data_IF_170183682534
#
_entry.id   IF_170183682534
#
_cell.length_a   1.000
_cell.length_b   1.000
_cell.length_c   1.000
_cell.angle_alpha   90.00
_cell.angle_beta   90.00
_cell.angle_gamma   90.00
#
_symmetry.space_group_name_H-M   'P 1'
#
loop_
_entity.id
_entity.type
_entity.pdbx_description
1 polymer ?
#
# COMPACT_ATOMS: atom_id res chain seq x y z
N UNK A 1 -13.13 -80.36 -22.77
CA UNK A 1 -11.79 -81.14 -23.57
C UNK A 1 -10.94 -80.57 -22.77
N UNK A 2 -9.68 -80.54 -21.84
CA UNK A 2 -9.05 -80.07 -21.28
C UNK A 2 -7.72 -79.69 -22.48
N UNK A 3 -7.13 -78.39 -21.98
CA UNK A 3 -5.59 -78.10 -22.18
C UNK A 3 -4.83 -77.63 -21.61
N UNK A 4 -4.39 -78.29 -20.53
CA UNK A 4 -3.37 -77.72 -19.41
C UNK A 4 -2.10 -77.18 -20.02
N UNK A 5 -1.17 -75.87 -19.49
CA UNK A 5 0.01 -75.70 -19.82
C UNK A 5 0.47 -75.06 -18.70
N UNK A 6 1.09 -75.83 -17.48
CA UNK A 6 2.21 -75.45 -16.74
C UNK A 6 3.49 -74.58 -18.06
N UNK A 7 4.00 -73.65 -17.85
CA UNK A 7 5.89 -73.35 -17.93
C UNK A 7 5.69 -72.18 -16.80
N UNK A 8 6.85 -72.99 -16.20
CA UNK A 8 8.05 -72.28 -15.41
C UNK A 8 8.59 -71.09 -15.26
N UNK A 9 8.61 -71.00 -13.57
CA UNK A 9 8.96 -69.53 -13.14
C UNK A 9 10.71 -70.09 -13.53
N UNK A 10 11.41 -69.45 -14.29
CA UNK A 10 12.82 -68.36 -13.58
C UNK A 10 13.26 -67.30 -14.03
N UNK A 11 14.19 -66.69 -13.14
CA UNK A 11 15.40 -65.59 -12.51
C UNK A 11 14.75 -64.28 -12.30
N UNK A 12 14.85 -64.39 -11.24
CA UNK A 12 15.26 -63.18 -10.38
C UNK A 12 16.50 -62.71 -10.85
N UNK A 13 15.81 -61.43 -10.96
CA UNK A 13 16.75 -60.18 -11.38
C UNK A 13 17.22 -59.94 -10.03
N UNK A 14 18.46 -59.20 -9.51
CA UNK A 14 18.59 -58.38 -8.39
C UNK A 14 18.60 -56.83 -9.61
N UNK A 15 17.45 -56.66 -9.03
CA UNK A 15 17.83 -55.19 -9.50
C UNK A 15 18.38 -54.06 -8.04
N UNK A 16 19.72 -54.00 -8.42
CA UNK A 16 20.65 -53.39 -7.69
C UNK A 16 19.70 -51.81 -7.05
N UNK A 17 19.36 -51.80 -5.72
CA UNK A 17 19.04 -50.12 -5.39
C UNK A 17 19.70 -49.43 -5.56
N UNK A 18 20.67 -48.89 -6.61
CA UNK A 18 21.42 -47.70 -5.94
C UNK A 18 20.98 -46.57 -5.62
N UNK A 19 21.15 -46.65 -4.54
CA UNK A 19 20.95 -45.47 -3.22
C UNK A 19 21.22 -44.16 -4.20
N UNK A 20 20.51 -43.36 -5.36
CA UNK A 20 20.30 -42.43 -4.95
C UNK A 20 20.58 -41.38 -4.08
N UNK A 21 21.71 -41.23 -3.85
CA UNK A 21 22.35 -39.80 -2.95
C UNK A 21 21.38 -38.89 -3.02
N UNK A 22 20.07 -38.19 -2.71
CA UNK A 22 19.38 -37.33 -2.30
C UNK A 22 20.52 -36.51 -2.00
N UNK A 23 21.27 -35.80 -2.97
CA UNK A 23 22.47 -34.17 -2.26
C UNK A 23 21.18 -33.58 -2.01
N UNK A 24 21.14 -33.54 -1.31
CA UNK A 24 20.30 -32.09 -0.04
C UNK A 24 21.16 -30.96 -0.16
N UNK A 25 20.82 -30.73 -1.78
CA UNK A 25 21.69 -29.09 -1.81
C UNK A 25 21.33 -28.02 -0.29
N UNK A 26 22.59 -28.30 0.62
CA UNK A 26 22.30 -26.94 1.76
C UNK A 26 22.20 -25.53 0.80
N UNK A 27 21.30 -25.24 0.36
CA UNK A 27 21.00 -23.84 0.11
C UNK A 27 21.66 -22.92 0.91
N UNK A 28 22.57 -22.03 0.59
CA UNK A 28 23.26 -21.18 1.67
C UNK A 28 22.56 -20.01 2.16
N UNK A 29 22.47 -19.72 3.37
CA UNK A 29 22.13 -18.69 3.97
C UNK A 29 21.65 -17.60 3.19
N UNK A 30 22.36 -17.32 2.17
CA UNK A 30 22.38 -16.30 1.58
C UNK A 30 21.02 -16.57 0.53
N UNK A 31 21.16 -17.28 0.09
CA UNK A 31 20.27 -17.77 -1.44
C UNK A 31 18.85 -18.38 -0.79
N UNK A 32 18.81 -18.68 0.18
CA UNK A 32 17.65 -19.18 1.24
C UNK A 32 16.76 -17.78 1.72
N UNK A 33 17.62 -16.84 2.94
CA UNK A 33 16.94 -16.15 3.40
C UNK A 33 17.12 -14.38 2.68
N UNK A 34 18.27 -14.16 2.27
CA UNK A 34 18.39 -12.42 1.28
C UNK A 34 17.44 -12.71 -0.22
N UNK A 35 18.69 -13.37 -1.09
CA UNK A 35 17.99 -13.73 -2.42
C UNK A 35 16.84 -14.97 -3.03
N UNK A 36 16.50 -15.03 -1.72
CA UNK A 36 15.48 -16.05 -1.86
C UNK A 36 14.27 -16.01 -3.43
N UNK A 37 13.90 -16.92 -3.89
CA UNK A 37 12.51 -16.88 -5.13
C UNK A 37 11.36 -17.42 -4.49
N UNK A 38 11.32 -17.80 -3.74
CA UNK A 38 10.41 -18.67 -2.51
C UNK A 38 9.39 -17.36 -1.90
N UNK A 39 8.62 -17.38 -2.51
CA UNK A 39 6.65 -16.47 -2.21
C UNK A 39 7.04 -16.56 -1.04
N UNK A 40 7.14 -17.46 -0.25
CA UNK A 40 7.01 -17.30 1.67
C UNK A 40 7.65 -16.31 2.00
N UNK A 41 9.06 -16.66 1.80
CA UNK A 41 9.90 -16.12 2.58
C UNK A 41 10.32 -14.57 2.00
N UNK A 42 10.05 -14.21 0.63
CA UNK A 42 9.48 -13.23 -0.54
C UNK A 42 8.27 -12.20 0.82
N UNK A 43 7.41 -12.74 1.12
CA UNK A 43 6.58 -12.31 1.96
C UNK A 43 6.95 -11.65 3.17
N UNK A 44 7.52 -12.72 4.12
CA UNK A 44 8.02 -12.43 5.23
C UNK A 44 9.18 -11.00 5.50
N UNK A 45 9.68 -11.04 4.31
CA UNK A 45 10.78 -9.86 4.23
C UNK A 45 10.75 -8.56 3.70
N UNK A 46 9.03 -8.79 2.63
CA UNK A 46 8.09 -7.42 2.65
C UNK A 46 7.53 -7.05 4.45
N UNK A 47 7.15 -7.49 4.98
CA UNK A 47 6.67 -7.70 6.18
C UNK A 47 7.45 -7.38 7.13
N UNK A 48 8.79 -7.61 7.79
CA UNK A 48 9.33 -6.82 8.61
C UNK A 48 9.97 -5.69 7.91
N UNK A 49 10.17 -6.03 7.13
CA UNK A 49 10.27 -4.11 5.84
C UNK A 49 9.55 -3.25 6.07
N UNK A 50 7.93 -3.57 6.20
CA UNK A 50 7.01 -2.81 6.33
C UNK A 50 7.31 -2.48 7.75
N UNK A 51 6.68 -3.06 8.52
CA UNK A 51 6.89 -3.23 10.01
C UNK A 51 8.17 -2.09 10.70
N UNK A 52 9.09 -2.39 10.20
CA UNK A 52 10.30 -1.47 10.19
C UNK A 52 9.95 0.04 10.17
N UNK A 53 9.70 0.41 8.71
CA UNK A 53 9.17 1.70 8.30
C UNK A 53 8.15 1.86 8.87
N UNK A 54 6.75 0.99 9.65
CA UNK A 54 5.80 1.83 10.32
C UNK A 54 6.35 2.18 11.34
N UNK A 55 7.48 1.88 12.33
CA UNK A 55 7.76 1.52 13.64
C UNK A 55 8.23 3.66 13.26
N UNK A 56 9.43 3.25 12.41
CA UNK A 56 9.85 5.08 11.85
C UNK A 56 8.99 5.82 11.91
N UNK A 57 8.24 5.47 10.83
CA UNK A 57 7.05 6.80 10.28
C UNK A 57 5.68 7.22 11.85
N UNK A 58 5.38 5.80 12.39
CA UNK A 58 4.61 6.56 14.12
C UNK A 58 5.76 7.65 14.69
N UNK A 59 6.69 6.74 14.97
CA UNK A 59 7.95 8.21 15.90
C UNK A 59 7.78 8.98 15.13
N UNK A 60 7.64 9.56 13.74
CA UNK A 60 7.79 10.96 13.49
C UNK A 60 6.20 11.42 14.08
N UNK A 61 5.39 10.77 13.73
CA UNK A 61 4.08 11.12 14.00
C UNK A 61 3.65 12.07 15.61
N UNK A 62 4.44 10.94 16.52
CA UNK A 62 4.20 11.36 17.64
C UNK A 62 4.95 12.44 18.03
N UNK A 63 5.90 12.58 17.09
CA UNK A 63 6.97 13.69 17.24
C UNK A 63 6.74 15.06 17.42
N UNK A 64 5.40 15.19 16.24
CA UNK A 64 5.00 16.06 15.84
C UNK A 64 3.83 16.59 16.05
N UNK A 65 2.83 15.81 16.66
CA UNK A 65 1.78 15.71 16.93
C UNK A 65 2.22 16.28 18.60
N UNK A 66 3.21 15.96 19.28
CA UNK A 66 3.68 16.20 20.52
C UNK A 66 3.64 18.23 20.61
N UNK A 67 4.69 18.19 19.22
CA UNK A 67 4.92 19.82 19.24
C UNK A 67 3.72 20.38 19.09
N UNK A 68 2.98 20.30 18.60
CA UNK A 68 1.28 20.29 18.10
C UNK A 68 0.53 20.97 19.07
N UNK A 69 0.51 19.91 20.09
CA UNK A 69 -0.45 19.78 21.28
C UNK A 69 0.35 20.54 22.52
N UNK A 70 1.66 20.86 22.32
CA UNK A 70 2.23 21.73 23.54
C UNK A 70 2.92 23.00 22.80
N UNK A 71 2.76 23.87 21.89
CA UNK A 71 3.22 25.04 20.82
C UNK A 71 4.53 25.64 22.18
N UNK A 72 5.88 25.69 21.68
CA UNK A 72 6.65 26.03 22.87
C UNK A 72 7.51 25.38 23.65
N UNK A 73 6.74 24.51 24.05
CA UNK A 73 7.58 23.25 25.44
C UNK A 73 8.94 22.86 24.40
N UNK A 74 9.20 22.66 25.23
CA UNK A 74 10.95 22.36 25.56
C UNK A 74 11.09 20.87 25.34
N UNK A 75 10.88 19.92 24.46
CA UNK A 75 11.43 18.38 24.70
C UNK A 75 12.54 18.03 24.82
N UNK A 76 13.26 17.55 25.55
CA UNK A 76 14.68 17.55 26.10
C UNK A 76 14.73 16.21 24.71
N UNK A 77 13.90 15.07 24.75
CA UNK A 77 14.04 13.72 23.87
C UNK A 77 14.14 14.26 22.55
N UNK A 78 13.91 15.34 21.87
CA UNK A 78 14.02 15.88 20.39
C UNK A 78 15.41 16.51 20.61
N UNK A 79 15.61 16.86 21.64
CA UNK A 79 17.05 17.66 21.40
C UNK A 79 17.83 16.31 21.45
N UNK A 80 17.80 15.55 22.23
CA UNK A 80 18.42 13.97 22.73
C UNK A 80 18.70 13.25 21.41
N UNK A 81 17.30 13.14 20.32
CA UNK A 81 17.66 11.79 19.25
C UNK A 81 17.62 12.93 18.20
N UNK A 82 17.74 14.13 17.58
CA UNK A 82 17.41 14.18 16.45
C UNK A 82 18.66 15.93 16.35
N UNK A 83 19.32 16.23 17.61
CA UNK A 83 20.41 16.99 17.49
C UNK A 83 19.68 18.34 17.59
N UNK A 84 20.31 19.70 17.57
CA UNK A 84 19.85 20.88 17.03
C UNK A 84 19.58 21.59 15.71
N UNK A 85 19.91 21.07 15.05
CA UNK A 85 19.44 21.06 13.14
C UNK A 85 17.59 20.92 13.29
N UNK A 86 16.98 20.00 13.73
CA UNK A 86 15.94 19.82 13.82
C UNK A 86 15.11 20.40 14.61
N UNK A 87 15.66 20.27 16.62
CA UNK A 87 15.02 21.00 16.89
C UNK A 87 16.12 22.10 18.02
N UNK A 88 16.63 23.16 17.88
CA UNK A 88 17.07 24.14 19.05
C UNK A 88 16.18 23.77 20.65
N UNK A 89 17.04 23.34 21.61
CA UNK A 89 16.50 23.76 23.15
C UNK A 89 15.47 22.72 22.77
N UNK A 90 15.07 21.47 22.14
CA UNK A 90 14.20 20.54 22.31
C UNK A 90 12.83 21.43 21.65
N UNK A 91 13.18 22.10 20.73
CA UNK A 91 11.48 22.53 19.93
C UNK A 91 11.99 22.65 18.69
N UNK A 92 10.60 21.62 18.29
CA UNK A 92 11.07 21.22 16.81
C UNK A 92 11.17 22.77 15.67
N UNK A 93 11.67 22.76 14.89
CA UNK A 93 12.00 23.72 13.80
C UNK A 93 10.87 22.94 12.87
N UNK A 94 10.20 24.62 12.37
CA UNK A 94 8.83 24.57 11.16
C UNK A 94 9.53 23.63 10.13
N UNK A 95 10.89 23.87 9.56
CA UNK A 95 11.14 23.23 8.28
C UNK A 95 11.11 21.33 8.73
N UNK A 96 11.50 21.04 9.53
CA UNK A 96 11.61 19.73 10.46
C UNK A 96 10.29 19.04 10.48
N UNK A 97 9.31 20.19 11.01
CA UNK A 97 8.26 19.29 11.22
C UNK A 97 7.01 19.31 9.90
N UNK A 98 7.76 20.23 8.97
CA UNK A 98 7.04 20.01 7.55
C UNK A 98 7.80 18.58 7.19
N UNK A 99 9.04 18.64 7.74
CA UNK A 99 10.13 17.62 6.69
C UNK A 99 9.34 16.22 7.44
N UNK A 100 9.22 15.87 8.65
CA UNK A 100 8.25 14.64 9.77
C UNK A 100 7.13 14.31 8.68
N UNK A 101 6.63 15.35 8.59
CA UNK A 101 4.64 15.22 8.18
C UNK A 101 5.21 14.68 6.83
N UNK A 102 6.14 15.30 5.82
CA UNK A 102 5.91 14.19 4.24
C UNK A 102 6.29 13.04 4.34
N UNK A 103 7.85 13.10 5.59
CA UNK A 103 7.61 11.76 5.69
C UNK A 103 7.28 10.34 5.87
N UNK A 104 6.64 11.17 7.33
CA UNK A 104 5.67 9.80 7.47
C UNK A 104 4.66 9.82 6.75
N UNK A 105 3.58 10.69 5.98
CA UNK A 105 2.94 10.52 5.15
C UNK A 105 3.22 9.98 3.83
N UNK A 106 4.71 9.61 2.93
CA UNK A 106 5.48 8.87 2.10
C UNK A 106 5.59 7.63 2.99
N UNK A 107 5.93 7.26 3.71
CA UNK A 107 5.78 6.24 4.45
C UNK A 107 4.70 5.36 4.78
N UNK A 108 4.26 6.16 5.36
CA UNK A 108 2.57 5.22 5.32
C UNK A 108 1.92 4.67 4.62
N UNK A 109 2.02 5.47 3.23
CA UNK A 109 1.23 5.23 1.98
C UNK A 109 1.59 4.57 1.54
N UNK A 110 3.22 4.30 1.02
CA UNK A 110 3.73 3.56 0.32
C UNK A 110 4.28 1.98 0.77
N UNK A 111 5.22 2.45 1.44
CA UNK A 111 6.06 1.47 2.46
C UNK A 111 5.42 0.80 3.31
N UNK A 112 4.28 1.19 4.43
CA UNK A 112 3.73 0.48 5.00
C UNK A 112 2.60 -0.69 4.28
N UNK A 113 1.37 0.31 3.97
CA UNK A 113 0.23 0.19 3.65
C UNK A 113 0.34 -0.45 2.26
N UNK A 114 0.56 -0.16 1.45
CA UNK A 114 1.17 -0.92 0.12
C UNK A 114 1.94 -1.68 0.52
N UNK A 115 3.10 -1.68 0.41
CA UNK A 115 4.18 -2.95 0.65
C UNK A 115 3.64 -3.90 1.55
N UNK A 116 3.27 -3.31 2.99
CA UNK A 116 2.85 -4.04 4.19
C UNK A 116 1.68 -4.80 3.52
N UNK A 117 0.37 -4.18 2.91
CA UNK A 117 -0.36 -5.59 2.17
C UNK A 117 -0.61 -6.27 1.27
N UNK A 118 0.29 -5.22 0.34
CA UNK A 118 -0.17 -5.66 -1.76
C UNK A 118 1.29 -6.53 -1.30
N UNK A 119 2.64 -6.51 -0.90
CA UNK A 119 3.72 -6.77 -1.10
C UNK A 119 3.91 -8.40 -0.12
N UNK A 120 3.10 -8.28 1.29
CA UNK A 120 3.49 -8.88 2.28
C UNK A 120 2.45 -10.18 1.54
N UNK A 121 0.92 -9.62 1.54
CA UNK A 121 0.12 -10.60 1.59
C UNK A 121 -0.71 -11.48 0.38
N UNK A 122 -0.09 -11.09 -1.41
CA UNK A 122 -0.09 -10.82 -2.25
C UNK A 122 0.96 -12.40 -2.56
N UNK A 123 2.23 -12.11 -1.96
CA UNK A 123 3.41 -12.95 -2.41
C UNK A 123 2.60 -14.06 -1.30
N UNK A 124 2.09 -13.88 -0.06
CA UNK A 124 2.05 -15.31 0.56
C UNK A 124 0.44 -15.96 0.18
N UNK A 125 -0.62 -15.33 0.13
CA UNK A 125 -1.83 -15.76 -0.42
C UNK A 125 -2.13 -16.05 -1.83
N UNK A 126 -1.95 -15.40 -2.76
CA UNK A 126 -2.22 -15.91 -3.96
C UNK A 126 -1.52 -17.40 -4.72
N UNK A 127 -0.15 -17.51 -4.09
CA UNK A 127 -0.22 -18.88 -4.74
C UNK A 127 -0.54 -20.20 -3.62
N UNK A 128 -1.34 -20.05 -2.72
CA UNK A 128 -1.84 -20.87 -1.52
C UNK A 128 -3.32 -21.04 -2.26
N UNK A 129 -3.93 -19.62 -2.71
CA UNK A 129 -5.01 -20.01 -2.74
C UNK A 129 -6.16 -20.21 -4.38
N UNK A 130 -4.78 -19.96 -5.09
CA UNK A 130 -4.99 -20.05 -6.32
C UNK A 130 -4.88 -21.72 -7.06
N UNK A 131 -3.93 -22.23 -6.06
CA UNK A 131 -3.07 -24.01 -5.78
C UNK A 131 -1.84 -23.80 -6.76
N UNK A 132 -0.88 -22.45 -6.85
CA UNK A 132 0.10 -22.45 -7.04
C UNK A 132 1.34 -22.97 -6.51
N UNK A 133 2.41 -23.51 -7.34
CA UNK A 133 3.15 -23.95 -6.13
C UNK A 133 4.20 -22.50 -5.95
N UNK A 134 4.36 -21.44 -6.55
CA UNK A 134 5.02 -20.52 -6.23
C UNK A 134 4.22 -19.35 -7.27
N UNK A 135 4.82 -17.92 -7.39
CA UNK A 135 4.65 -17.22 -8.40
C UNK A 135 4.99 -17.48 -9.74
N UNK A 136 4.46 -16.90 -10.60
CA UNK A 136 4.88 -16.83 -12.35
C UNK A 136 6.33 -16.76 -12.32
N UNK A 137 6.86 -15.94 -11.86
CA UNK A 137 8.71 -15.76 -11.93
C UNK A 137 8.82 -15.58 -10.53
N UNK A 138 9.78 -16.13 -9.94
CA UNK A 138 10.76 -16.17 -8.74
C UNK A 138 11.08 -15.38 -8.48
N UNK A 139 12.21 -14.93 -9.83
CA UNK A 139 13.35 -14.07 -9.97
C UNK A 139 12.91 -12.55 -10.03
N UNK A 140 11.54 -12.20 -11.13
CA UNK A 140 10.96 -11.10 -10.96
C UNK A 140 10.72 -10.75 -9.35
N UNK A 141 9.92 -11.46 -8.77
CA UNK A 141 9.35 -11.30 -7.29
C UNK A 141 10.36 -11.07 -6.21
N UNK A 142 11.91 -11.71 -6.13
CA UNK A 142 13.01 -11.37 -5.62
C UNK A 142 13.55 -10.13 -6.06
N UNK A 143 13.33 -10.07 -6.92
CA UNK A 143 13.91 -8.32 -7.83
C UNK A 143 12.81 -7.46 -7.06
N UNK A 144 11.84 -7.35 -7.17
CA UNK A 144 10.18 -6.45 -7.09
C UNK A 144 10.79 -6.40 -5.05
N UNK A 145 11.45 -7.11 -4.87
CA UNK A 145 11.50 -6.91 -3.26
C UNK A 145 12.92 -6.30 -3.03
N UNK A 146 14.12 -6.53 -3.86
CA UNK A 146 15.13 -6.00 -3.72
C UNK A 146 14.99 -4.32 -4.50
N UNK A 147 14.28 -4.02 -4.99
CA UNK A 147 13.51 -2.37 -4.97
C UNK A 147 13.48 -1.78 -4.33
N UNK A 148 11.99 -2.34 -3.57
CA UNK A 148 11.65 -1.95 -2.56
C UNK A 148 12.45 -1.86 -1.20
N UNK A 149 13.43 -2.31 -1.19
CA UNK A 149 14.28 -2.54 0.39
C UNK A 149 14.84 -1.38 -0.18
N UNK A 150 15.49 -1.15 -1.68
CA UNK A 150 16.20 0.01 -1.64
C UNK A 150 15.79 1.20 -1.75
N UNK A 151 14.59 1.42 -2.19
CA UNK A 151 14.05 2.40 -2.08
C UNK A 151 13.25 3.28 -0.59
N UNK A 152 13.03 1.90 0.41
CA UNK A 152 13.09 2.28 1.81
C UNK A 152 14.55 2.78 1.97
N UNK A 153 16.13 2.07 2.00
CA UNK A 153 17.14 2.86 2.30
C UNK A 153 17.46 4.10 2.00
N UNK A 154 17.01 4.15 0.25
CA UNK A 154 17.29 5.63 0.26
C UNK A 154 16.10 6.73 0.63
N UNK A 155 14.79 6.11 1.41
CA UNK A 155 13.93 7.53 1.43
C UNK A 155 14.51 7.22 3.36
N UNK A 156 15.00 6.44 4.11
CA UNK A 156 15.59 7.06 5.28
C UNK A 156 16.87 7.41 5.33
N UNK A 157 18.10 7.23 3.94
CA UNK A 157 18.77 7.87 3.55
C UNK A 157 18.88 9.77 3.85
N UNK A 158 17.36 10.48 3.50
CA UNK A 158 17.74 11.32 3.48
C UNK A 158 17.49 12.17 4.96
N UNK A 159 16.77 11.46 5.78
CA UNK A 159 16.96 12.14 6.86
C UNK A 159 18.08 12.78 7.98
N UNK A 160 19.26 11.69 6.90
CA UNK A 160 20.62 12.44 7.73
C UNK A 160 21.75 13.32 7.07
N UNK A 161 20.91 13.98 5.66
CA UNK A 161 21.91 14.94 5.17
C UNK A 161 21.84 16.48 5.63
N UNK A 162 22.48 16.96 4.85
CA UNK A 162 22.85 18.56 6.13
C UNK A 162 21.25 19.41 5.91
N UNK A 163 20.74 19.21 4.68
CA UNK A 163 19.37 19.92 4.36
C UNK A 163 17.58 19.40 4.68
N UNK A 164 18.15 18.24 5.97
CA UNK A 164 16.98 17.25 5.43
C UNK A 164 16.00 16.78 4.42
N UNK A 165 15.48 16.20 5.05
CA UNK A 165 14.12 15.27 3.82
C UNK A 165 13.26 16.53 3.16
N UNK A 166 12.85 15.76 2.41
CA UNK A 166 11.68 16.47 1.95
C UNK A 166 10.73 17.12 2.56
N UNK A 167 10.53 18.35 2.30
CA UNK A 167 9.47 18.91 3.37
C UNK A 167 8.32 19.10 2.63
N UNK A 168 7.55 19.41 1.20
CA UNK A 168 6.75 19.83 0.63
C UNK A 168 5.49 19.30 0.91
N UNK A 169 5.17 18.32 2.07
CA UNK A 169 4.20 17.27 1.67
C UNK A 169 4.22 16.29 1.46
N UNK A 170 3.28 15.06 1.46
CA UNK A 170 3.47 13.98 1.16
C UNK A 170 3.12 13.69 -1.34
N UNK A 171 2.75 14.61 -1.35
CA UNK A 171 2.17 15.49 -2.67
C UNK A 171 3.08 16.00 -3.34
N UNK A 172 3.92 16.87 -2.78
CA UNK A 172 5.14 17.21 -3.05
C UNK A 172 5.26 18.34 -4.32
N UNK A 173 3.95 19.32 -4.07
CA UNK A 173 3.27 20.23 -5.15
C UNK A 173 4.96 21.08 -5.91
N UNK A 174 4.53 21.15 -7.32
CA UNK A 174 5.15 22.30 -7.82
C UNK A 174 4.45 23.55 -6.71
N UNK A 175 5.25 24.89 -6.86
CA UNK A 175 6.60 25.12 -7.39
C UNK A 175 8.05 24.11 -6.45
N UNK A 176 7.32 24.22 -4.53
CA UNK A 176 8.38 23.87 -3.76
C UNK A 176 9.04 22.96 -4.04
N UNK A 177 8.33 21.39 -5.02
CA UNK A 177 9.58 20.38 -5.49
C UNK A 177 10.20 20.82 -6.49
N UNK A 178 9.85 21.56 -7.49
CA UNK A 178 10.70 21.94 -8.77
C UNK A 178 11.38 22.67 -8.40
N UNK A 179 11.68 23.49 -7.07
CA UNK A 179 12.72 24.66 -7.27
C UNK A 179 13.75 24.26 -5.41
N UNK A 180 14.92 24.04 -6.37
CA UNK A 180 15.60 23.42 -5.33
C UNK A 180 15.66 24.58 -4.39
N UNK A 181 15.97 25.39 -4.55
CA UNK A 181 16.07 26.99 -3.84
C UNK A 181 14.91 27.25 -2.61
N UNK A 182 13.57 26.60 -3.21
CA UNK A 182 12.47 26.76 -2.30
C UNK A 182 12.73 26.60 -0.93
N UNK A 183 13.17 25.93 -0.48
CA UNK A 183 12.92 25.52 0.88
C UNK A 183 14.09 24.77 1.31
N UNK A 184 14.70 24.24 2.47
CA UNK A 184 15.43 23.52 2.71
C UNK A 184 15.36 21.74 1.65
N UNK A 185 14.46 21.50 2.26
CA UNK A 185 13.89 19.98 1.77
C UNK A 185 13.74 19.98 0.21
N UNK A 186 13.63 21.36 -0.30
CA UNK A 186 13.81 21.20 -1.69
C UNK A 186 14.83 20.87 -2.52
N UNK A 187 16.39 20.93 -1.57
CA UNK A 187 17.43 20.39 -2.10
C UNK A 187 17.55 19.05 -2.56
N UNK A 188 18.53 18.39 -1.76
CA UNK A 188 18.76 17.23 -1.96
C UNK A 188 18.01 16.10 -1.05
N UNK A 189 17.10 16.80 -0.47
CA UNK A 189 16.17 16.14 0.58
C UNK A 189 15.16 15.46 -0.61
N UNK A 190 15.03 16.17 -1.70
CA UNK A 190 13.31 16.39 -3.10
C UNK A 190 14.19 15.16 -3.86
N UNK A 191 15.32 15.54 -4.14
CA UNK A 191 16.16 14.45 -5.04
C UNK A 191 15.77 12.48 -4.43
N UNK A 192 16.58 12.59 -3.40
CA UNK A 192 16.31 11.67 -2.51
C UNK A 192 15.08 10.64 -2.69
N UNK A 193 13.97 11.57 -2.30
CA UNK A 193 12.27 11.29 -2.16
C UNK A 193 11.75 10.66 -3.76
N UNK A 194 12.44 11.62 -4.50
CA UNK A 194 12.56 11.48 -6.33
C UNK A 194 13.11 9.62 -7.02
N UNK A 195 14.12 9.86 -6.25
CA UNK A 195 14.81 8.47 -6.60
C UNK A 195 14.16 7.28 -5.80
N UNK A 196 13.89 7.63 -4.26
CA UNK A 196 13.37 6.54 -3.89
C UNK A 196 12.05 5.97 -4.60
N UNK A 197 10.89 6.92 -4.72
CA UNK A 197 9.59 7.10 -5.20
C UNK A 197 9.83 6.16 -6.37
N UNK A 198 10.87 6.51 -7.90
CA UNK A 198 10.83 5.69 -8.52
C UNK A 198 11.41 4.33 -8.54
N UNK A 199 12.34 3.82 -7.77
CA UNK A 199 12.19 2.20 -7.35
C UNK A 199 11.44 1.84 -6.70
N UNK A 200 10.63 2.48 -6.08
CA UNK A 200 9.33 1.84 -5.62
C UNK A 200 8.30 1.48 -6.63
N UNK A 201 8.10 2.30 -7.36
CA UNK A 201 7.21 2.37 -8.52
C UNK A 201 7.68 0.95 -9.45
N UNK A 202 8.95 1.12 -9.43
CA UNK A 202 10.15 -0.12 -10.52
C UNK A 202 9.31 -1.55 -9.82
N UNK A 203 9.88 -1.13 -8.33
CA UNK A 203 9.29 -2.81 -7.59
C UNK A 203 7.28 -3.60 -7.63
N UNK A 204 6.98 -1.85 -7.45
CA UNK A 204 5.45 -2.32 -7.54
C UNK A 204 5.25 -2.67 -8.46
N UNK A 205 5.69 -2.36 -9.93
CA UNK A 205 5.15 -2.84 -11.51
C UNK A 205 5.55 -4.18 -11.46
N UNK A 206 6.92 -5.01 -11.28
CA UNK A 206 7.24 -5.83 -11.23
C UNK A 206 6.63 -7.25 -10.34
N UNK A 207 6.18 -6.43 -9.48
CA UNK A 207 5.30 -7.27 -8.31
C UNK A 207 4.06 -7.59 -8.91
N UNK A 208 3.23 -6.63 -9.74
CA UNK A 208 2.13 -6.38 -9.70
C UNK A 208 1.94 -7.22 -11.62
N UNK A 209 2.90 -6.96 -12.05
CA UNK A 209 2.31 -8.26 -13.34
C UNK A 209 2.97 -9.49 -12.87
N UNK A 210 4.03 -9.67 -11.81
CA UNK A 210 3.79 -11.05 -11.41
C UNK A 210 2.72 -11.51 -10.84
N UNK A 211 2.07 -10.89 -10.17
CA UNK A 211 0.84 -11.41 -9.39
C UNK A 211 -0.89 -11.56 -10.48
N UNK A 212 -0.25 -10.62 -11.55
CA UNK A 212 -1.66 -10.61 -12.69
C UNK A 212 -1.51 -11.99 -13.28
N UNK A 213 0.07 -12.43 -13.88
CA UNK A 213 0.47 -13.62 -14.66
C UNK A 213 -0.31 -14.32 -13.56
N UNK A 214 0.30 -14.67 -12.20
CA UNK A 214 0.05 -16.20 -11.64
C UNK A 214 -1.32 -16.72 -11.41
N UNK A 215 -2.13 -15.15 -10.97
CA UNK A 215 -3.48 -15.56 -10.95
C UNK A 215 -4.36 -15.62 -12.03
N UNK A 216 -3.83 -15.07 -13.46
CA UNK A 216 -4.18 -15.70 -14.78
C UNK A 216 -4.00 -17.03 -15.04
N UNK A 217 -2.92 -17.08 -15.32
CA UNK A 217 -2.31 -18.50 -16.02
C UNK A 217 -2.36 -19.88 -14.72
N UNK A 218 -1.85 -19.50 -13.69
CA UNK A 218 -1.46 -20.52 -12.78
C UNK A 218 -2.63 -21.30 -11.81
N UNK A 219 -3.79 -20.43 -11.87
CA UNK A 219 -5.15 -21.37 -11.32
C UNK A 219 -5.03 -22.97 -11.78
N UNK A 220 -5.56 -23.32 -10.06
CA UNK A 220 -5.74 -24.94 -10.47
C UNK A 220 -6.74 -25.15 -11.34
N UNK A 221 -6.96 -26.77 -12.22
CA UNK A 221 -7.94 -26.93 -13.17
C UNK A 221 -9.20 -26.98 -12.16
N UNK A 222 -10.41 -26.37 -12.44
CA UNK A 222 -11.50 -26.28 -12.41
C UNK A 222 -12.35 -25.13 -11.64
N UNK A 223 -10.38 -24.03 -10.80
CA UNK A 223 -10.98 -22.86 -10.38
C UNK A 223 -11.00 -21.99 -11.25
N UNK A 224 -12.75 -21.52 -12.03
CA UNK A 224 -13.00 -20.08 -12.79
C UNK A 224 -12.94 -19.12 -11.88
N UNK A 225 -12.87 -17.93 -12.62
CA UNK A 225 -12.84 -16.35 -11.89
C UNK A 225 -14.05 -16.69 -10.80
N UNK A 226 -15.27 -16.82 -11.20
CA UNK A 226 -16.32 -17.14 -10.25
C UNK A 226 -16.25 -17.56 -9.42
N UNK A 227 -15.17 -18.47 -8.75
CA UNK A 227 -14.40 -19.61 -7.96
C UNK A 227 -13.45 -19.08 -7.35
N UNK A 228 -12.88 -17.69 -7.08
CA UNK A 228 -11.82 -17.52 -6.99
C UNK A 228 -12.39 -17.06 -5.42
N UNK A 229 -11.39 -16.98 -4.52
CA UNK A 229 -11.62 -15.84 -3.11
C UNK A 229 -11.43 -14.49 -3.44
N UNK A 230 -12.04 -13.33 -2.35
CA UNK A 230 -12.20 -12.51 -2.15
C UNK A 230 -11.34 -11.89 -2.38
N UNK A 231 -10.13 -12.47 -1.48
CA UNK A 231 -8.99 -11.80 -1.37
C UNK A 231 -8.03 -12.01 -2.65
N UNK A 232 -7.96 -13.18 -3.33
CA UNK A 232 -7.56 -13.27 -4.61
C UNK A 232 -7.84 -12.19 -5.60
N UNK A 233 -9.22 -11.81 -5.62
CA UNK A 233 -10.14 -10.76 -6.77
C UNK A 233 -9.69 -9.71 -6.13
N UNK A 234 -9.60 -8.98 -4.64
CA UNK A 234 -8.84 -7.73 -4.48
C UNK A 234 -7.54 -7.46 -4.56
N UNK A 235 -6.82 -8.52 -4.68
CA UNK A 235 -5.34 -8.57 -5.13
C UNK A 235 -5.19 -8.59 -6.61
N UNK A 236 -5.97 -9.15 -7.60
CA UNK A 236 -6.17 -9.08 -8.68
C UNK A 236 -6.26 -7.40 -9.14
N UNK A 237 -7.53 -7.20 -8.71
CA UNK A 237 -8.27 -5.68 -9.12
C UNK A 237 -6.65 -5.04 -8.72
N UNK A 238 -6.48 -4.54 -7.52
CA UNK A 238 -5.06 -4.06 -6.76
C UNK A 238 -4.08 -3.96 -7.54
N UNK A 239 -3.52 -5.25 -8.61
CA UNK A 239 -2.60 -5.18 -9.31
C UNK A 239 -2.64 -4.71 -10.74
N UNK A 240 -3.76 -5.10 -10.99
CA UNK A 240 -4.32 -3.66 -12.17
C UNK A 240 -4.59 -2.51 -11.94
N UNK A 241 -4.91 -2.03 -11.20
CA UNK A 241 -4.55 -0.84 -10.52
C UNK A 241 -3.39 -0.27 -10.69
N UNK A 242 -2.36 -0.48 -10.22
CA UNK A 242 -1.08 -0.68 -9.42
C UNK A 242 -0.44 -0.54 -11.11
N UNK A 243 -0.66 -1.73 -12.14
CA UNK A 243 0.18 -1.23 -13.33
C UNK A 243 -0.35 -0.19 -14.17
N UNK A 244 -1.62 0.11 -14.36
CA UNK A 244 -2.09 1.27 -15.15
C UNK A 244 -1.88 2.65 -14.28
N UNK A 245 -1.32 2.60 -13.42
CA UNK A 245 -1.23 4.27 -12.82
C UNK A 245 0.19 4.53 -12.52
N UNK A 246 1.01 3.56 -12.08
CA UNK A 246 2.32 3.97 -11.48
C UNK A 246 2.66 4.36 -12.51
N UNK A 247 2.81 3.85 -13.80
CA UNK A 247 3.59 4.51 -15.08
C UNK A 247 3.24 6.34 -15.31
N UNK A 248 2.09 6.50 -15.14
CA UNK A 248 1.77 8.07 -15.37
C UNK A 248 2.60 8.66 -13.83
N UNK A 249 2.73 7.73 -12.59
CA UNK A 249 3.21 8.70 -11.93
C UNK A 249 4.81 8.83 -11.69
N UNK A 250 5.49 8.07 -12.53
CA UNK A 250 7.07 7.65 -13.10
C UNK A 250 6.69 8.93 -14.29
N UNK A 251 6.69 8.93 -15.00
CA UNK A 251 5.95 10.08 -16.13
C UNK A 251 6.22 11.37 -15.27
N UNK A 252 5.01 11.67 -14.16
CA UNK A 252 5.23 12.86 -13.26
C UNK A 252 6.65 13.07 -12.86
N UNK A 253 6.78 12.17 -12.06
CA UNK A 253 8.57 12.39 -11.51
C UNK A 253 9.54 12.47 -12.50
N UNK A 254 9.70 12.26 -13.85
CA UNK A 254 10.64 12.52 -14.63
C UNK A 254 10.42 14.21 -14.97
N UNK A 255 9.35 14.04 -15.54
CA UNK A 255 9.05 15.59 -15.67
C UNK A 255 9.49 16.23 -14.76
N UNK A 256 9.02 16.47 -13.51
CA UNK A 256 9.49 17.17 -12.32
C UNK A 256 11.15 17.23 -12.04
N UNK A 257 11.48 16.06 -12.43
CA UNK A 257 13.18 15.84 -12.26
C UNK A 257 13.98 16.65 -13.28
N UNK A 258 13.24 16.48 -14.84
CA UNK A 258 13.60 17.75 -15.40
C UNK A 258 13.61 19.43 -15.47
N UNK A 259 12.53 19.56 -14.85
CA UNK A 259 12.12 21.05 -14.07
C UNK A 259 13.52 21.20 -13.27
N UNK A 260 13.86 20.42 -12.32
CA UNK A 260 15.07 20.20 -11.75
C UNK A 260 16.35 20.44 -11.93
N UNK A 261 16.40 19.72 -12.82
CA UNK A 261 18.24 19.03 -13.29
C UNK A 261 18.77 20.02 -14.49
N UNK A 262 16.96 20.13 -15.70
CA UNK A 262 17.69 20.34 -16.74
C UNK A 262 17.08 22.00 -17.09
N UNK A 263 16.42 22.53 -16.40
CA UNK A 263 16.28 23.78 -16.36
C UNK A 263 14.76 23.81 -17.69
N UNK A 264 14.03 22.95 -18.10
CA UNK A 264 12.61 22.57 -18.07
C UNK A 264 11.44 23.23 -17.28
N UNK A 265 10.63 23.48 -17.69
CA UNK A 265 9.19 24.38 -16.78
C UNK A 265 8.18 23.62 -17.05
N UNK A 266 8.01 22.66 -17.52
CA UNK A 266 6.69 21.40 -17.41
C UNK A 266 5.78 21.85 -16.54
N UNK A 267 6.00 21.89 -14.63
CA UNK A 267 5.03 22.73 -13.90
C UNK A 267 5.22 24.45 -13.27
N UNK A 268 6.79 24.53 -13.87
CA UNK A 268 6.38 25.80 -13.10
C UNK A 268 5.68 26.87 -14.29
N UNK A 269 4.86 27.82 -14.05
CA UNK A 269 4.55 29.06 -14.64
C UNK A 269 5.09 30.18 -14.31
N UNK A 270 4.96 31.15 -14.52
CA UNK A 270 5.24 32.79 -14.23
C UNK A 270 5.47 33.13 -12.40
N UNK A 271 6.82 32.68 -12.03
CA UNK A 271 6.62 33.03 -10.93
C UNK A 271 7.10 33.77 -10.19
N UNK A 272 7.04 34.41 -9.63
CA UNK A 272 7.54 36.11 -8.88
C UNK A 272 8.41 35.88 -7.66
N UNK A 273 8.88 36.18 -7.13
CA UNK A 273 10.11 35.87 -5.78
C UNK A 273 10.95 37.36 -5.49
N UNK A 274 10.09 37.70 -4.93
CA UNK A 274 10.56 39.77 -3.91
C UNK A 274 10.21 40.11 -5.28
N UNK A 275 9.12 39.89 -6.11
CA UNK A 275 8.80 40.86 -7.44
C UNK A 275 9.98 40.78 -8.10
N UNK A 276 10.53 39.95 -8.59
CA UNK A 276 11.31 39.47 -10.04
C UNK A 276 10.78 38.44 -10.34
N UNK A 277 10.50 38.48 -11.67
CA UNK A 277 10.11 37.10 -12.35
C UNK A 277 10.99 36.33 -12.09
N UNK A 278 10.67 35.05 -12.26
CA UNK A 278 11.66 33.82 -12.48
C UNK A 278 12.07 33.69 -14.04
N UNK A 279 12.71 32.62 -14.82
CA UNK A 279 12.78 32.91 -16.09
C UNK A 279 12.14 31.52 -16.71
N UNK A 280 10.77 31.04 -16.00
CA UNK A 280 10.67 29.86 -15.96
C UNK A 280 9.30 30.59 -16.71
N UNK A 281 8.90 29.80 -17.99
CA UNK A 281 7.92 30.25 -18.48
C UNK A 281 7.31 28.85 -19.15
N UNK A 282 5.79 28.92 -18.94
CA UNK A 282 4.85 28.02 -20.15
C UNK A 282 4.52 26.60 -19.33
N UNK A 283 4.97 26.42 -17.76
CA UNK A 283 4.23 24.80 -17.44
C UNK A 283 3.12 25.86 -16.71
N UNK A 284 2.75 24.34 -15.88
CA UNK A 284 2.10 24.54 -14.51
C UNK A 284 1.43 23.68 -13.37
N UNK A 285 1.74 23.69 -12.70
CA UNK A 285 1.29 23.00 -11.22
C UNK A 285 0.21 22.39 -11.34
N UNK A 286 -0.78 22.68 -11.99
CA UNK A 286 -2.02 21.72 -12.50
C UNK A 286 -1.65 20.63 -13.15
N UNK A 287 -0.55 21.00 -13.91
CA UNK A 287 -0.23 19.64 -14.91
C UNK A 287 -0.06 18.34 -13.74
N UNK A 288 1.39 18.96 -12.68
CA UNK A 288 1.48 17.87 -11.91
C UNK A 288 0.49 17.23 -10.79
N UNK A 289 -0.30 18.05 -10.55
CA UNK A 289 -1.49 17.43 -10.14
C UNK A 289 -2.36 16.40 -10.39
N UNK A 290 -2.38 16.49 -11.94
CA UNK A 290 -3.37 15.53 -12.80
C UNK A 290 -2.84 14.48 -12.99
N UNK A 291 -1.78 14.43 -13.06
CA UNK A 291 -0.42 13.35 -12.90
C UNK A 291 -0.47 12.67 -12.20
N UNK A 292 -0.46 13.38 -10.62
CA UNK A 292 0.13 12.80 -9.43
C UNK A 292 -1.27 11.94 -9.11
N UNK A 293 -2.64 13.04 -9.33
CA UNK A 293 -3.91 12.29 -8.75
C UNK A 293 -4.50 11.24 -9.49
N UNK A 294 -3.94 11.14 -11.08
CA UNK A 294 -4.52 9.91 -11.50
C UNK A 294 -4.26 8.59 -11.16
N UNK A 295 -2.54 8.62 -10.37
CA UNK A 295 -2.32 7.83 -9.35
C UNK A 295 -2.74 8.02 -8.05
N UNK A 296 -2.86 8.99 -7.44
CA UNK A 296 -3.21 9.44 -6.31
C UNK A 296 -4.63 8.75 -5.85
N UNK A 297 -5.50 8.69 -6.43
CA UNK A 297 -7.21 8.31 -6.19
C UNK A 297 -7.07 6.48 -6.17
N UNK A 298 -6.43 6.43 -7.21
CA UNK A 298 -6.55 4.49 -7.59
C UNK A 298 -5.33 4.21 -6.16
N UNK A 299 -4.04 4.71 -5.55
CA UNK A 299 -3.80 4.61 -4.47
C UNK A 299 -4.64 4.00 -3.41
N UNK A 300 -5.33 5.13 -3.43
CA UNK A 300 -6.40 4.30 -1.79
C UNK A 300 -7.00 3.19 -1.96
N UNK A 301 -7.35 3.27 -3.48
CA UNK A 301 -8.11 1.85 -3.46
C UNK A 301 -7.13 0.34 -3.61
N UNK A 302 -5.73 0.48 -4.02
CA UNK A 302 -4.51 0.02 -3.91
C UNK A 302 -4.21 -0.71 -2.77
N UNK A 303 -4.78 0.48 -1.54
CA UNK A 303 -3.96 0.16 -0.19
C UNK A 303 -5.61 -0.71 0.52
N UNK A 304 -6.49 -0.11 0.12
CA UNK A 304 -7.70 -0.29 0.97
C UNK A 304 -8.46 -2.18 0.10
N UNK A 305 -8.32 -1.87 -0.82
CA UNK A 305 -8.78 -3.50 -1.61
C UNK A 305 -8.30 -4.52 -1.11
N UNK A 306 -7.23 -4.87 -1.00
CA UNK A 306 -6.48 -6.04 0.09
C UNK A 306 -6.59 -6.69 1.33
N UNK A 307 -6.79 -4.99 2.00
CA UNK A 307 -7.38 -5.06 3.56
C UNK A 307 -9.45 -5.93 3.36
N UNK A 308 -10.08 -4.90 2.77
CA UNK A 308 -11.34 -6.01 2.49
C UNK A 308 -11.38 -6.71 1.73
N UNK A 309 -10.66 -7.48 1.06
CA UNK A 309 -10.32 -8.74 0.66
C UNK A 309 -9.97 -9.57 1.80
N UNK A 310 -9.10 -9.49 2.58
CA UNK A 310 -8.23 -10.07 3.57
C UNK A 310 -9.73 -10.72 4.66
N UNK A 311 -10.71 -9.26 5.13
CA UNK A 311 -11.25 -9.46 6.13
C UNK A 311 -12.57 -10.26 5.36
N UNK A 312 -13.00 -10.20 4.02
CA UNK A 312 -14.04 -11.11 3.90
C UNK A 312 -14.05 -12.35 4.23
N UNK A 313 -12.45 -12.81 4.31
CA UNK A 313 -12.17 -14.33 4.31
C UNK A 313 -12.00 -14.73 6.04
N UNK A 314 -11.29 -13.59 6.76
CA UNK A 314 -11.85 -13.58 8.18
C UNK A 314 -12.69 -13.75 8.71
N UNK A 315 -13.77 -12.69 7.98
CA UNK A 315 -15.42 -12.83 8.85
C UNK A 315 -16.11 -13.96 8.43
N UNK A 316 -15.86 -14.67 7.16
CA UNK A 316 -16.13 -15.71 7.04
C UNK A 316 -16.42 -17.13 7.69
N UNK A 317 -14.68 -17.11 7.96
CA UNK A 317 -14.00 -18.29 8.89
C UNK A 317 -14.69 -18.13 10.18
N UNK A 318 -14.78 -17.09 10.66
CA UNK A 318 -14.86 -16.61 12.00
C UNK A 318 -16.49 -16.06 12.29
N UNK A 319 -17.18 -15.98 11.53
CA UNK A 319 -18.52 -15.76 11.52
C UNK A 319 -19.56 -17.32 11.13
N UNK A 320 -18.69 -18.43 10.91
CA UNK A 320 -18.69 -20.04 10.01
C UNK A 320 -20.26 -19.92 9.31
N UNK A 321 -20.34 -18.79 8.74
CA UNK A 321 -20.76 -18.35 7.52
C UNK A 321 -20.29 -18.47 5.67
N UNK A 322 -20.88 -18.36 4.74
CA UNK A 322 -20.34 -18.36 3.41
C UNK A 322 -20.61 -16.67 3.56
N UNK A 323 -19.78 -16.03 2.99
CA UNK A 323 -20.18 -14.32 2.63
C UNK A 323 -20.90 -13.93 2.28
N UNK A 324 -22.01 -13.31 2.17
CA UNK A 324 -23.17 -13.28 1.73
C UNK A 324 -22.71 -11.92 0.59
N UNK A 325 -23.68 -12.52 -0.37
CA UNK A 325 -23.78 -11.67 -1.48
C UNK A 325 -22.61 -11.96 -2.38
N UNK A 326 -21.30 -12.91 -2.60
CA UNK A 326 -20.44 -13.60 -3.29
C UNK A 326 -20.45 -12.87 -4.55
N UNK A 327 -21.11 -12.73 -5.10
CA UNK A 327 -21.37 -11.92 -6.68
C UNK A 327 -21.32 -10.38 -6.96
N UNK A 328 -22.17 -9.57 -5.86
CA UNK A 328 -22.22 -8.28 -5.25
C UNK A 328 -20.61 -7.60 -4.76
N UNK A 329 -20.55 -8.57 -4.21
CA UNK A 329 -18.99 -8.15 -3.62
C UNK A 329 -17.63 -7.98 -4.90
N UNK A 330 -17.66 -9.43 -5.33
CA UNK A 330 -16.89 -9.23 -6.95
C UNK A 330 -17.45 -7.77 -7.74
N UNK A 331 -18.61 -7.66 -7.93
CA UNK A 331 -19.27 -6.42 -8.86
C UNK A 331 -18.86 -5.06 -7.88
N UNK A 332 -19.29 -5.51 -6.71
CA UNK A 332 -18.42 -3.67 -5.86
C UNK A 332 -16.76 -3.29 -6.08
N UNK A 333 -16.50 -4.31 -6.16
CA UNK A 333 -14.77 -4.52 -6.27
C UNK A 333 -13.94 -3.96 -7.50
N UNK A 334 -15.27 -4.73 -8.48
CA UNK A 334 -14.80 -3.98 -10.06
C UNK A 334 -15.22 -2.81 -10.53
N UNK A 335 -16.73 -2.27 -10.30
CA UNK A 335 -17.20 -1.03 -9.59
C UNK A 335 -16.12 -0.11 -9.09
N UNK A 336 -15.45 -0.26 -7.87
CA UNK A 336 -14.76 0.61 -7.53
C UNK A 336 -13.20 0.98 -8.25
N UNK A 337 -13.11 -0.46 -8.55
CA UNK A 337 -11.46 -0.13 -9.16
C UNK A 337 -11.93 0.56 -11.01
N UNK A 338 -12.93 0.17 -11.65
CA UNK A 338 -13.16 1.17 -12.43
C UNK A 338 -13.32 2.47 -12.36
N UNK A 339 -14.35 3.03 -11.49
CA UNK A 339 -14.16 4.43 -11.35
C UNK A 339 -13.12 4.95 -10.34
N UNK A 340 -12.59 4.37 -9.82
CA UNK A 340 -11.00 4.80 -9.68
C UNK A 340 -9.98 5.85 -10.62
N UNK A 341 -10.43 5.27 -11.78
CA UNK A 341 -9.62 6.08 -12.80
C UNK A 341 -10.42 7.13 -13.45
N UNK A 342 -11.70 7.77 -12.79
CA UNK A 342 -12.74 8.70 -13.09
C UNK A 342 -13.15 9.89 -12.27
N UNK A 343 -12.38 9.59 -11.29
CA UNK A 343 -12.44 10.53 -9.49
C UNK A 343 -11.64 11.21 -9.13
N UNK A 344 -10.57 11.11 -9.76
CA UNK A 344 -8.97 11.61 -9.13
C UNK A 344 -9.39 13.19 -8.95
N UNK A 345 -10.05 13.98 -10.17
CA UNK A 345 -9.76 15.47 -9.84
C UNK A 345 -10.43 16.24 -8.54
N UNK A 346 -11.59 15.08 -7.66
CA UNK A 346 -12.46 15.78 -6.09
C UNK A 346 -10.64 16.14 -5.40
N UNK A 347 -9.37 15.34 -5.26
CA UNK A 347 -8.64 16.29 -4.84
C UNK A 347 -8.23 17.67 -5.28
N UNK A 348 -8.69 18.39 -6.45
CA UNK A 348 -8.17 19.41 -7.12
C UNK A 348 -9.38 20.43 -7.17
N UNK A 349 -10.32 20.03 -6.46
CA UNK A 349 -11.53 21.42 -6.87
C UNK A 349 -10.98 22.42 -6.42
N UNK A 350 -10.49 22.93 -5.69
CA UNK A 350 -9.78 24.37 -5.24
C UNK A 350 -8.61 24.59 -6.17
N UNK A 351 -7.97 23.86 -7.15
CA UNK A 351 -7.02 24.10 -7.99
C UNK A 351 -7.38 25.18 -9.46
N UNK A 352 -8.69 25.50 -9.81
CA UNK A 352 -8.82 26.46 -10.36
C UNK A 352 -9.47 25.83 -11.39
N UNK A 353 -10.33 24.43 -11.70
CA UNK A 353 -10.33 24.00 -12.55
C UNK A 353 -11.72 24.27 -13.18
N UNK A 354 -11.80 23.66 -14.55
CA UNK A 354 -12.70 24.28 -15.13
C UNK A 354 -14.06 24.12 -14.23
N UNK A 355 -15.02 24.50 -13.72
CA UNK A 355 -16.66 24.03 -13.47
C UNK A 355 -17.34 23.29 -13.51
N UNK A 356 -17.07 23.05 -15.19
CA UNK A 356 -17.60 21.77 -15.69
C UNK A 356 -17.25 20.66 -15.04
N UNK A 357 -16.08 20.40 -15.63
CA UNK A 357 -15.35 19.41 -15.21
C UNK A 357 -15.52 18.81 -13.75
N UNK A 358 -15.64 20.04 -13.05
CA UNK A 358 -15.43 19.71 -11.43
C UNK A 358 -16.77 19.01 -11.38
N UNK A 359 -18.24 19.84 -11.20
CA UNK A 359 -19.11 18.61 -11.69
C UNK A 359 -19.11 17.66 -12.45
N UNK A 360 -18.46 17.25 -12.79
CA UNK A 360 -18.16 15.71 -13.85
C UNK A 360 -17.54 14.98 -12.46
N UNK A 361 -16.19 15.40 -12.01
CA UNK A 361 -15.81 14.55 -10.54
C UNK A 361 -16.66 14.68 -9.33
N UNK A 362 -17.06 15.75 -9.27
CA UNK A 362 -18.58 15.63 -8.08
C UNK A 362 -19.40 14.16 -8.26
N UNK A 363 -20.18 14.49 -9.56
CA UNK A 363 -20.73 12.89 -9.56
C UNK A 363 -19.79 11.71 -10.06
N UNK A 364 -18.47 11.82 -10.60
CA UNK A 364 -18.36 9.98 -10.64
C UNK A 364 -18.12 10.09 -9.40
N UNK A 365 -17.07 10.83 -8.80
CA UNK A 365 -17.12 10.32 -7.19
C UNK A 365 -18.31 9.84 -6.07
N UNK A 366 -19.47 10.64 -6.16
CA UNK A 366 -20.72 10.23 -5.79
C UNK A 366 -21.22 8.74 -5.62
N UNK A 367 -20.60 8.60 -7.21
CA UNK A 367 -20.98 7.11 -7.58
C UNK A 367 -20.38 5.93 -6.48
N UNK A 368 -19.29 6.23 -6.37
CA UNK A 368 -18.17 5.29 -5.49
C UNK A 368 -18.67 4.61 -4.18
N UNK A 369 -19.47 5.88 -3.62
CA UNK A 369 -20.33 5.52 -2.47
C UNK A 369 -21.27 4.25 -2.40
N UNK A 370 -21.73 3.84 -3.84
CA UNK A 370 -22.70 2.82 -4.31
C UNK A 370 -21.82 0.98 -3.83
N UNK A 371 -21.19 1.30 -4.82
CA UNK A 371 -20.49 0.09 -4.68
C UNK A 371 -19.80 -0.43 -3.12
N UNK A 372 -19.15 1.14 -2.14
CA UNK A 372 -18.65 0.77 -1.30
C UNK A 372 -19.69 0.81 0.34
N UNK A 373 -21.13 0.69 -0.06
CA UNK A 373 -22.22 0.80 0.48
C UNK A 373 -22.62 -0.59 0.42
N UNK A 374 -22.78 -1.49 -0.58
CA UNK A 374 -22.75 -2.98 -0.83
C UNK A 374 -21.79 -3.88 0.02
N UNK A 375 -20.45 -3.22 -0.55
CA UNK A 375 -19.60 -3.85 1.02
C UNK A 375 -19.73 -4.16 2.33
N UNK A 376 -20.13 -2.74 2.98
CA UNK A 376 -20.62 -2.92 4.25
C UNK A 376 -22.14 -3.64 4.60
N UNK A 377 -23.01 -3.30 3.69
CA UNK A 377 -23.87 -4.14 4.04
C UNK A 377 -23.31 -5.72 3.93
N UNK A 378 -22.60 -6.47 2.91
CA UNK A 378 -22.45 -7.77 2.75
C UNK A 378 -21.74 -8.24 3.94
N UNK A 379 -21.03 -7.14 4.54
CA UNK A 379 -20.00 -7.59 5.80
C UNK A 379 -20.68 -7.92 6.99
N UNK A 380 -21.82 -6.48 7.43
CA UNK A 380 -22.96 -6.91 8.18
C UNK A 380 -23.82 -7.81 8.31
N UNK A 381 -24.13 -8.58 7.17
CA UNK A 381 -25.55 -9.26 6.64
C UNK A 381 -24.65 -10.86 7.09
N UNK A 382 -23.26 -11.06 6.48
CA UNK A 382 -22.39 -12.30 6.63
C UNK A 382 -22.08 -12.33 8.30
N UNK A 383 -22.02 -11.25 9.03
CA UNK A 383 -21.65 -11.21 10.38
C UNK A 383 -23.21 -11.64 11.26
N UNK A 384 -24.91 -11.77 10.80
CA UNK A 384 -25.82 -11.01 11.09
C UNK A 384 -26.19 -12.85 11.23
N UNK A 385 -27.09 -13.14 12.21
CA UNK A 385 -27.37 -14.72 12.84
C UNK A 385 -26.04 -15.66 12.29
N UNK A 386 -24.87 -15.28 12.64
CA UNK A 386 -23.48 -15.85 12.50
C UNK A 386 -23.05 -16.46 13.77
N UNK A 387 -22.26 -17.75 14.06
CA UNK A 387 -21.86 -17.99 15.17
C UNK A 387 -20.34 -17.48 15.25
N UNK A 388 -20.13 -16.32 15.85
CA UNK A 388 -19.37 -15.36 15.56
C UNK A 388 -18.25 -15.87 16.85
N UNK A 389 -16.97 -16.22 16.46
CA UNK A 389 -16.12 -16.49 16.98
C UNK A 389 -15.04 -15.18 17.40
N UNK A 390 -15.45 -14.28 18.48
CA UNK A 390 -14.24 -13.12 18.34
C UNK A 390 -12.96 -13.29 18.79
N UNK A 391 -11.95 -13.97 17.81
CA UNK A 391 -10.76 -14.15 17.66
C UNK A 391 -10.22 -12.57 17.86
N UNK A 392 -8.71 -12.43 17.80
CA UNK A 392 -7.99 -10.72 17.44
C UNK A 392 -7.89 -10.81 16.42
N UNK A 393 -8.12 -11.94 15.44
CA UNK A 393 -8.37 -11.73 13.77
C UNK A 393 -9.89 -10.94 13.58
N UNK A 394 -10.39 -11.81 13.90
CA UNK A 394 -12.27 -11.29 13.88
C UNK A 394 -12.40 -9.99 14.25
N UNK A 395 -11.78 -9.55 15.45
CA UNK A 395 -12.10 -7.91 16.03
C UNK A 395 -11.78 -7.07 15.20
N UNK A 396 -10.46 -7.15 14.83
CA UNK A 396 -9.68 -6.15 13.91
C UNK A 396 -10.57 -6.32 12.23
N UNK A 397 -11.01 -7.10 11.62
CA UNK A 397 -12.11 -7.18 10.67
C UNK A 397 -13.22 -6.35 10.96
N UNK A 398 -13.84 -6.47 12.06
CA UNK A 398 -15.06 -6.17 12.45
C UNK A 398 -14.79 -4.43 12.65
N UNK A 399 -13.30 -4.14 13.68
CA UNK A 399 -13.04 -2.46 13.93
C UNK A 399 -12.68 -2.43 12.38
N UNK A 400 -12.42 -2.82 11.14
CA UNK A 400 -11.82 -2.41 9.93
C UNK A 400 -13.57 -1.71 9.11
N UNK A 401 -14.25 -2.99 9.82
CA UNK A 401 -15.70 -2.52 8.57
C UNK A 401 -16.49 -1.38 9.64
N UNK A 402 -16.18 -0.94 10.74
CA UNK A 402 -16.63 0.19 11.71
C UNK A 402 -16.11 1.29 11.22
N UNK A 403 -14.62 1.35 11.25
CA UNK A 403 -13.28 2.31 10.28
C UNK A 403 -13.85 2.96 9.30
N UNK A 404 -14.13 1.82 8.30
CA UNK A 404 -14.62 1.85 6.57
C UNK A 404 -15.74 2.69 6.55
N UNK A 405 -16.71 2.08 7.59
CA UNK A 405 -18.14 2.86 7.37
C UNK A 405 -17.94 4.46 8.10
N UNK A 406 -17.38 4.79 9.05
CA UNK A 406 -17.43 5.76 9.56
C UNK A 406 -16.95 6.85 9.29
N UNK A 407 -15.32 6.34 8.28
CA UNK A 407 -14.33 7.14 7.50
C UNK A 407 -15.29 7.07 6.24
N UNK A 408 -15.91 6.26 5.57
CA UNK A 408 -16.49 6.55 3.58
C UNK A 408 -17.69 7.74 4.08
N UNK A 409 -18.61 7.84 5.10
CA UNK A 409 -19.21 9.08 5.64
C UNK A 409 -19.14 9.87 5.27
N UNK A 410 -17.79 10.58 5.67
CA UNK A 410 -16.71 11.78 5.75
C UNK A 410 -16.44 11.62 4.40
N UNK A 411 -16.62 10.57 3.24
CA UNK A 411 -16.21 10.74 1.77
C UNK A 411 -17.33 11.63 1.08
N UNK A 412 -18.43 11.09 1.16
CA UNK A 412 -19.89 12.24 0.93
C UNK A 412 -19.64 13.34 0.88
N UNK A 413 -19.41 14.15 1.74
CA UNK A 413 -18.75 15.30 2.12
C UNK A 413 -17.83 15.76 1.12
N UNK A 414 -16.70 14.90 1.48
CA UNK A 414 -15.55 15.73 0.33
C UNK A 414 -15.80 15.51 -1.00
N UNK A 415 -16.70 14.55 -1.41
CA UNK A 415 -17.03 14.66 -2.40
C UNK A 415 -17.66 15.43 -3.26
N UNK A 416 -19.32 16.31 -2.60
CA UNK A 416 -20.13 17.74 -2.89
C UNK A 416 -18.80 18.94 -2.79
N UNK A 417 -18.12 19.08 -4.38
CA UNK A 417 -17.59 20.18 -4.13
C UNK A 417 -17.86 21.62 -3.71
N UNK A 418 -19.23 21.58 -3.15
CA UNK A 418 -19.78 22.85 -2.42
C UNK A 418 -19.82 22.76 -0.79
N UNK A 419 -19.59 21.90 -0.31
CA UNK A 419 -18.93 21.34 0.64
C UNK A 419 -17.92 21.27 0.93
N UNK A 420 -16.81 20.46 0.05
CA UNK A 420 -15.25 20.71 -0.03
C UNK A 420 -14.69 22.13 0.33
N UNK A 421 -15.11 22.90 -0.36
CA UNK A 421 -14.28 24.33 -0.40
C UNK A 421 -13.93 24.82 0.38
N UNK A 422 -15.19 24.25 1.99
CA UNK A 422 -15.09 24.85 3.64
C UNK A 422 -14.24 24.35 4.13
N UNK A 423 -13.62 22.63 3.59
CA UNK A 423 -13.28 21.75 4.72
C UNK A 423 -11.67 21.24 3.87
N UNK A 424 -11.71 21.39 2.52
CA UNK A 424 -10.55 21.80 1.55
C UNK A 424 -9.06 22.10 2.52
N UNK A 425 -7.88 20.68 2.07
CA UNK A 425 -6.38 20.98 3.13
C UNK A 425 -6.94 21.78 4.63
N UNK A 426 -8.04 21.40 5.17
CA UNK A 426 -8.16 20.82 6.46
C UNK A 426 -7.71 19.49 7.56
N UNK A 427 -8.18 19.66 8.57
CA UNK A 427 -7.68 18.57 9.34
C UNK A 427 -8.87 17.26 8.95
N UNK A 428 -10.36 18.31 8.50
CA UNK A 428 -11.12 17.40 7.92
C UNK A 428 -10.44 16.32 6.82
N UNK A 429 -10.41 16.55 6.17
CA UNK A 429 -9.37 15.70 4.64
C UNK A 429 -8.44 14.83 5.84
N UNK A 430 -7.51 15.34 6.64
CA UNK A 430 -6.85 13.86 7.36
C UNK A 430 -7.62 13.35 8.36
N UNK A 431 -8.69 13.74 8.61
CA UNK A 431 -9.16 12.91 9.65
C UNK A 431 -10.31 11.95 8.58
N UNK A 432 -10.82 12.48 7.39
CA UNK A 432 -11.29 11.14 6.28
C UNK A 432 -10.39 9.80 6.23
N UNK A 433 -9.16 10.73 5.49
CA UNK A 433 -7.93 9.59 4.81
C UNK A 433 -7.41 9.14 6.25
N UNK A 434 -7.48 9.40 7.16
CA UNK A 434 -6.52 8.63 8.53
C UNK A 434 -7.89 7.20 8.89
N UNK A 435 -9.35 7.80 8.96
CA UNK A 435 -10.10 6.52 9.10
C UNK A 435 -10.21 5.80 8.27
N UNK A 436 -10.57 6.09 7.17
CA UNK A 436 -11.06 5.04 5.72
C UNK A 436 -9.73 4.08 5.19
N UNK A 437 -8.70 5.04 5.14
CA UNK A 437 -7.24 3.99 4.42
C UNK A 437 -6.16 3.89 5.87
N UNK A 438 -6.42 4.76 6.52
CA UNK A 438 -4.86 4.33 7.68
C UNK A 438 -5.51 3.53 8.34
N UNK A 439 -6.69 3.40 9.37
CA UNK A 439 -6.82 2.78 10.33
C UNK A 439 -7.44 1.48 9.60
N UNK A 440 -8.25 1.21 8.93
CA UNK A 440 -8.99 0.68 8.28
C UNK A 440 -7.99 -0.57 7.44
N UNK A 441 -7.15 -0.07 6.42
CA UNK A 441 -6.14 -0.77 6.02
C UNK A 441 -5.15 -1.51 7.14
N UNK A 442 -4.71 -0.68 8.56
CA UNK A 442 -4.03 -1.18 8.96
C UNK A 442 -4.55 -2.61 10.28
N UNK A 443 -6.02 -2.17 9.99
CA UNK A 443 -6.70 -3.29 10.90
C UNK A 443 -6.97 -4.42 10.05
N UNK A 444 -6.89 -4.45 8.68
CA UNK A 444 -7.42 -5.82 7.90
C UNK A 444 -5.39 -6.28 7.60
N UNK A 445 -4.97 -5.76 7.82
CA UNK A 445 -3.28 -6.36 7.55
C UNK A 445 -2.98 -6.82 9.39
N UNK A 446 -3.62 -6.57 10.02
CA UNK A 446 -3.06 -7.42 11.63
C UNK A 446 -4.23 -8.12 11.44
N UNK A 447 -5.86 -8.23 11.12
CA UNK A 447 -6.50 -9.05 10.51
C UNK A 447 -6.17 -10.10 9.92
N UNK A 448 -5.18 -10.21 8.64
CA UNK A 448 -4.56 -11.12 8.22
C UNK A 448 -3.47 -11.78 8.85
N UNK A 449 -2.64 -10.80 9.25
CA UNK A 449 -1.37 -11.30 10.19
C UNK A 449 -1.52 -12.08 11.25
N UNK A 450 -2.85 -12.04 11.84
CA UNK A 450 -3.17 -12.88 13.06
C UNK A 450 -4.16 -14.23 12.37
N UNK A 451 -4.99 -14.09 11.50
CA UNK A 451 -5.40 -14.95 10.65
C UNK A 451 -4.23 -16.16 9.91
N UNK A 452 -2.82 -15.35 9.31
CA UNK A 452 -2.35 -16.33 8.67
C UNK A 452 -0.66 -16.97 9.21
N UNK A 453 -0.71 -16.24 10.36
CA UNK A 453 0.29 -16.25 11.37
C UNK A 453 1.09 -17.79 11.37
N UNK A 454 0.23 -18.80 11.79
CA UNK A 454 0.51 -19.95 11.96
C UNK A 454 1.16 -20.70 10.19
N UNK A 455 0.75 -19.67 9.35
CA UNK A 455 1.15 -20.26 7.64
C UNK A 455 2.63 -19.74 7.64
N UNK A 456 2.63 -18.66 8.27
CA UNK A 456 4.08 -17.86 7.69
C UNK A 456 5.08 -18.11 8.76
N UNK A 457 4.74 -18.35 10.16
CA UNK A 457 5.40 -18.83 11.05
C UNK A 457 5.80 -20.20 11.47
N UNK A 458 4.63 -20.98 11.68
CA UNK A 458 4.41 -22.51 11.98
C UNK A 458 4.11 -21.96 13.36
N UNK A 459 3.64 -20.98 14.32
CA UNK A 459 3.53 -20.63 15.68
C UNK A 459 2.22 -20.03 15.36
N UNK A 460 1.68 -20.19 16.33
CA UNK A 460 0.17 -19.64 16.95
C UNK A 460 0.57 -18.33 17.82
N UNK A 461 -0.06 -17.27 17.80
CA UNK A 461 0.00 -16.45 18.53
C UNK A 461 -0.60 -15.86 19.49
N UNK A 462 -0.19 -15.40 21.28
CA UNK A 462 -0.53 -15.52 22.21
C UNK A 462 -2.36 -14.96 22.27
N UNK A 463 -3.32 -15.10 22.43
CA UNK A 463 -4.73 -14.62 22.46
C UNK A 463 -4.88 -13.84 23.43
N UNK A 464 -3.92 -13.29 24.38
CA UNK A 464 -4.21 -12.35 25.61
C UNK A 464 -3.51 -10.88 24.89
N UNK A 465 -2.30 -11.40 24.30
CA UNK A 465 -1.64 -10.29 24.65
C UNK A 465 -2.46 -9.68 22.97
N UNK A 466 -2.90 -10.29 21.86
CA UNK A 466 -4.01 -9.72 20.15
C UNK A 466 -5.13 -9.29 21.08
N UNK A 467 -5.74 -9.86 22.08
CA UNK A 467 -6.82 -8.73 22.46
C UNK A 467 -6.70 -7.72 23.15
N UNK A 468 -5.12 -7.18 23.93
CA UNK A 468 -4.81 -5.92 24.27
C UNK A 468 -4.00 -5.36 23.20
N UNK A 469 -3.63 -5.79 22.21
CA UNK A 469 -2.95 -4.89 20.90
C UNK A 469 -3.93 -4.30 20.00
N UNK A 470 -5.43 -5.09 19.90
CA UNK A 470 -6.55 -4.74 19.36
C UNK A 470 -6.71 -3.77 20.26
N UNK A 471 -7.18 -3.60 21.63
CA UNK A 471 -8.05 -2.66 22.13
C UNK A 471 -6.97 -1.34 22.58
N UNK A 472 -5.77 -1.39 22.65
CA UNK A 472 -4.91 -0.48 22.40
C UNK A 472 -4.61 0.62 20.83
N UNK A 473 -4.72 -0.79 19.65
CA UNK A 473 -4.86 0.57 18.38
C UNK A 473 -5.91 1.24 18.06
#
# INVERSE_FOLDING_TARGET
MAHDHTATLEHAGHHDHSHAHDDEHHESFVSKYVFSMDHKMISRQFLITAVVMAVIAMTMSIIFRMQLAWPGEKFGFIHAMLGDKWGKDGILNPNMYLALVTIHGTIMVFFVLTGGLSGTFANLLIPYQVGARDMASGFLNMLSYWFFFASSCVMLSSLFIEHGPASGGWTIYPPLSALPEAMDGSKLGMTLWLISMTLFIVSSLLGGINYIVTIINLRTKGMTMTRMPLTVWALLITAILGVLSFPVLVSCVLLLICDRSLGTSFYLSDIYIGGRPLDNVGGSPVLFEHLFWFLGHPEVYIVLLPALGISSEVISTNSRKPIFGYRAMIGSMLAIGFLSFIVWGHHMFLTGMNPFLGSVFVFTTLLIAIPSAVKAFNYITTLWKGNIQYTPAMLFSIGLVSSFVTGGVTGIILADSTLDINVHDTYFVVAHFHIVMGLSAIFGMFAGVYHWFPKMFLRMMGKKLGYLHFWLT
#
